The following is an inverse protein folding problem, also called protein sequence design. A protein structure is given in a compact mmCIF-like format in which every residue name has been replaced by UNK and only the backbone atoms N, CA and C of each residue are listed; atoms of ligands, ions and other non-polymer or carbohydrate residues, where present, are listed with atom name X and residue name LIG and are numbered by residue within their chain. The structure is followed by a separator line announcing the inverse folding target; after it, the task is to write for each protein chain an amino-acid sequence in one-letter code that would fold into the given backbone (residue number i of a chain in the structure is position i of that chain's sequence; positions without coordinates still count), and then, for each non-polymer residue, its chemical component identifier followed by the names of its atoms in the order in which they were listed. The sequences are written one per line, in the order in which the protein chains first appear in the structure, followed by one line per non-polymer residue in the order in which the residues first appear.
data_IF_114510852868
#
_entry.id   IF_114510852868
#
_cell.length_a   1.000
_cell.length_b   1.000
_cell.length_c   1.000
_cell.angle_alpha   90.00
_cell.angle_beta   90.00
_cell.angle_gamma   90.00
#
_symmetry.space_group_name_H-M   'P 1'
#
loop_
_entity.id
_entity.type
_entity.pdbx_description
1 polymer ?
#
# COMPACT_ATOMS: atom_id res chain seq x y z
N UNK A 1 17.94 -14.24 -15.28
CA UNK A 1 17.00 -13.88 -14.75
C UNK A 1 16.28 -12.92 -15.05
N UNK A 2 15.30 -12.86 -15.65
CA UNK A 2 13.93 -12.09 -15.78
C UNK A 2 13.39 -11.89 -14.84
N UNK A 3 13.56 -10.93 -13.48
CA UNK A 3 13.32 -9.96 -12.36
C UNK A 3 11.30 -9.74 -12.49
N UNK A 4 10.58 -11.14 -11.81
CA UNK A 4 9.30 -10.75 -12.18
C UNK A 4 8.90 -9.36 -11.10
N UNK A 5 9.98 -8.74 -11.04
CA UNK A 5 9.57 -7.50 -10.32
C UNK A 5 9.00 -6.38 -11.25
N UNK A 6 9.65 -6.26 -12.46
CA UNK A 6 9.64 -5.10 -13.13
C UNK A 6 8.36 -5.46 -14.04
N UNK A 7 7.86 -6.56 -14.45
CA UNK A 7 7.02 -6.52 -15.16
C UNK A 7 5.50 -6.25 -14.55
N UNK A 8 4.64 -5.76 -15.27
CA UNK A 8 3.39 -5.14 -15.13
C UNK A 8 2.55 -5.51 -13.95
N UNK A 9 1.72 -4.90 -13.49
CA UNK A 9 0.91 -6.48 -12.47
C UNK A 9 -0.29 -6.74 -13.27
N UNK A 10 -0.84 -7.44 -13.36
CA UNK A 10 -2.42 -7.83 -13.54
C UNK A 10 -3.51 -7.45 -12.38
N UNK A 11 -4.18 -6.65 -12.51
CA UNK A 11 -4.74 -5.74 -11.83
C UNK A 11 -5.94 -6.98 -10.99
N UNK A 12 -6.54 -7.65 -12.06
CA UNK A 12 -7.68 -8.50 -12.31
C UNK A 12 -7.47 -9.74 -11.45
N UNK A 13 -6.17 -10.58 -11.89
CA UNK A 13 -5.97 -11.88 -11.16
C UNK A 13 -4.08 -12.09 -10.97
N UNK A 14 -3.61 -10.79 -10.70
CA UNK A 14 -2.79 -11.20 -10.33
C UNK A 14 -2.28 -10.25 -8.91
N UNK A 15 -1.29 -11.15 -7.89
CA UNK A 15 -0.85 -10.45 -6.78
C UNK A 15 -0.28 -8.86 -6.84
N UNK A 16 -0.81 -8.14 -6.01
CA UNK A 16 -0.39 -6.88 -6.66
C UNK A 16 1.22 -6.23 -5.33
N UNK A 17 1.67 -7.64 -4.77
CA UNK A 17 2.82 -7.59 -3.86
C UNK A 17 3.96 -8.88 -4.46
N UNK A 18 4.80 -8.79 -4.98
CA UNK A 18 6.24 -9.43 -4.97
C UNK A 18 7.04 -9.08 -4.67
N UNK A 19 7.80 -10.02 -4.58
CA UNK A 19 9.26 -10.39 -3.34
C UNK A 19 10.41 -11.14 -3.98
N UNK A 20 11.60 -10.86 -3.19
CA UNK A 20 12.48 -11.62 -3.73
C UNK A 20 13.56 -11.40 -2.59
N UNK A 21 13.86 -12.33 -1.99
CA UNK A 21 14.96 -12.44 -1.23
C UNK A 21 16.73 -12.92 -1.87
N UNK A 22 17.44 -11.93 -1.93
CA UNK A 22 18.95 -12.30 -2.90
C UNK A 22 19.70 -12.45 -1.87
N UNK A 23 20.54 -13.35 -1.72
CA UNK A 23 21.45 -14.00 -0.90
C UNK A 23 22.56 -13.74 -1.88
N UNK A 24 23.88 -12.65 -1.60
CA UNK A 24 25.14 -12.42 -1.57
C UNK A 24 26.31 -13.04 -1.33
N UNK A 25 26.12 -13.25 0.21
CA UNK A 25 27.08 -13.87 0.70
C UNK A 25 26.14 -14.63 2.15
N UNK A 26 27.17 -15.57 2.95
CA UNK A 26 26.91 -15.72 4.36
C UNK A 26 25.71 -15.19 5.39
N UNK A 27 26.31 -13.89 4.89
CA UNK A 27 25.29 -12.76 6.28
C UNK A 27 25.13 -11.77 5.45
N UNK A 28 25.12 -11.65 3.48
CA UNK A 28 24.52 -10.35 3.15
C UNK A 28 23.42 -10.84 2.12
N UNK A 29 22.08 -10.25 2.27
CA UNK A 29 21.27 -10.33 1.76
C UNK A 29 20.72 -8.93 1.04
N UNK A 30 19.78 -9.21 -0.02
CA UNK A 30 19.35 -7.79 -0.33
C UNK A 30 17.45 -8.62 -0.42
N UNK A 31 17.02 -7.97 0.21
CA UNK A 31 15.39 -8.20 -0.07
C UNK A 31 14.83 -6.87 -0.93
N UNK A 32 14.04 -7.59 -2.02
CA UNK A 32 13.60 -6.85 -2.84
C UNK A 32 11.86 -6.68 -2.76
N UNK A 33 10.96 -5.80 -2.87
CA UNK A 33 10.18 -5.76 -2.83
C UNK A 33 9.10 -4.89 -3.67
N UNK A 34 8.37 -5.24 -4.40
CA UNK A 34 7.74 -4.38 -5.59
C UNK A 34 6.17 -4.38 -5.36
N UNK A 35 5.83 -3.26 -4.89
CA UNK A 35 3.92 -3.16 -4.34
C UNK A 35 3.34 -2.39 -5.60
N UNK A 36 2.15 -2.69 -5.88
CA UNK A 36 1.33 -1.87 -7.05
C UNK A 36 0.95 -0.39 -6.23
N UNK A 37 1.06 0.29 -6.76
CA UNK A 37 0.69 1.70 -6.07
C UNK A 37 -0.58 2.09 -5.43
N UNK A 38 -1.41 1.16 -5.75
CA UNK A 38 -3.19 0.62 -5.92
C UNK A 38 -3.32 0.55 -4.39
N UNK A 39 -2.20 0.23 -3.62
CA UNK A 39 -2.42 -0.29 -2.67
C UNK A 39 -1.58 -0.09 -1.26
N UNK A 40 -0.89 0.84 -1.85
CA UNK A 40 0.16 0.92 -1.46
C UNK A 40 0.69 2.80 -1.57
N UNK A 41 1.00 3.70 -0.81
CA UNK A 41 1.69 5.01 -0.98
C UNK A 41 2.63 4.98 0.28
N UNK A 42 3.29 6.10 0.03
CA UNK A 42 4.25 7.13 1.19
C UNK A 42 4.35 6.78 2.50
N UNK A 43 2.83 6.89 2.88
CA UNK A 43 2.98 6.64 4.41
C UNK A 43 2.81 5.29 4.74
N UNK A 44 2.17 4.58 3.77
CA UNK A 44 2.43 3.33 3.87
C UNK A 44 3.81 2.38 4.20
N UNK A 45 4.58 2.96 3.16
CA UNK A 45 6.00 2.54 3.21
C UNK A 45 6.64 2.35 4.86
N UNK A 46 6.22 3.55 6.10
CA UNK A 46 6.63 3.58 6.76
C UNK A 46 6.32 2.54 7.86
N UNK A 47 4.89 2.20 7.97
CA UNK A 47 4.11 1.41 8.54
C UNK A 47 4.72 -0.15 8.18
N UNK A 48 4.75 -0.27 6.60
CA UNK A 48 5.57 -1.42 6.19
C UNK A 48 6.31 -1.99 6.80
N UNK A 49 7.55 -1.20 7.06
CA UNK A 49 9.33 -1.56 7.36
C UNK A 49 8.91 -1.79 8.98
N UNK A 50 8.38 -0.82 9.61
CA UNK A 50 8.47 -1.13 10.97
C UNK A 50 7.69 -2.44 11.51
N UNK A 51 6.58 -2.42 10.49
CA UNK A 51 5.61 -4.04 11.07
C UNK A 51 6.94 -4.93 10.73
N UNK A 52 7.30 -5.30 9.15
CA UNK A 52 8.36 -6.35 8.95
C UNK A 52 9.62 -6.22 9.63
N UNK A 53 10.24 -5.31 10.25
CA UNK A 53 11.09 -5.58 11.35
C UNK A 53 10.40 -6.29 12.40
N UNK A 54 9.47 -5.90 13.37
CA UNK A 54 8.89 -6.35 14.72
C UNK A 54 8.75 -7.84 14.18
N UNK A 55 8.14 -8.09 13.17
CA UNK A 55 7.88 -9.37 13.25
C UNK A 55 8.91 -10.55 12.72
N UNK A 56 10.03 -9.99 11.68
CA UNK A 56 11.33 -10.80 11.74
C UNK A 56 12.03 -10.30 12.84
N UNK A 57 12.21 -9.76 13.54
CA UNK A 57 12.50 -10.18 15.02
C UNK A 57 11.68 -10.94 16.05
N UNK A 58 10.76 -10.93 15.85
CA UNK A 58 10.12 -11.92 16.59
C UNK A 58 10.17 -13.74 16.02
N UNK A 59 9.95 -13.23 14.94
CA UNK A 59 10.04 -15.15 14.43
C UNK A 59 11.30 -15.35 14.66
N UNK A 60 12.25 -14.64 14.08
CA UNK A 60 13.99 -15.67 14.29
C UNK A 60 13.87 -15.31 15.68
N UNK A 61 13.60 -14.89 16.75
CA UNK A 61 13.29 -15.58 18.16
C UNK A 61 12.43 -16.68 19.05
N UNK A 62 11.74 -17.19 17.77
CA UNK A 62 10.55 -18.17 18.05
C UNK A 62 9.71 -17.73 18.69
N UNK A 63 9.34 -16.52 18.68
CA UNK A 63 7.84 -15.61 19.57
C UNK A 63 7.38 -15.72 18.48
N UNK A 64 5.53 -15.18 18.66
CA UNK A 64 4.55 -15.16 17.72
C UNK A 64 4.77 -13.58 17.85
N UNK A 65 3.94 -13.44 16.31
CA UNK A 65 3.47 -11.98 16.24
C UNK A 65 3.26 -10.97 17.70
N UNK A 66 4.09 -9.88 17.19
CA UNK A 66 3.78 -8.96 18.57
C UNK A 66 2.83 -7.95 18.26
N UNK A 67 2.33 -7.83 16.85
CA UNK A 67 1.36 -6.83 15.90
C UNK A 67 -0.11 -7.58 16.85
N UNK A 68 -0.84 -6.22 16.88
CA UNK A 68 -2.23 -6.45 17.28
C UNK A 68 -2.92 -6.62 15.72
N UNK A 69 -4.03 -7.49 16.04
CA UNK A 69 -4.93 -7.83 15.11
C UNK A 69 -5.62 -6.03 14.35
N UNK A 70 -5.80 -5.75 12.91
CA UNK A 70 -6.27 -4.54 12.48
C UNK A 70 -7.59 -4.46 12.87
N UNK A 71 -8.36 -3.70 13.88
CA UNK A 71 -9.93 -3.91 13.73
C UNK A 71 -10.80 -3.62 12.65
N UNK A 72 -9.79 -2.55 11.69
CA UNK A 72 -10.76 -2.03 10.41
C UNK A 72 -9.39 -2.51 9.09
N UNK A 73 -10.37 -3.17 8.26
CA UNK A 73 -9.67 -3.98 7.05
C UNK A 73 -9.47 -2.51 6.28
N UNK A 74 -8.28 -2.45 5.12
CA UNK A 74 -8.81 -1.37 4.21
C UNK A 74 -10.07 -1.52 3.15
N UNK A 75 -10.56 -2.73 3.12
CA UNK A 75 -12.45 -3.20 2.72
C UNK A 75 -13.16 -2.19 3.26
N UNK A 76 -13.23 -2.13 4.62
CA UNK A 76 -14.24 -1.06 5.18
C UNK A 76 -13.96 0.08 5.14
N UNK A 77 -12.86 0.38 5.02
CA UNK A 77 -12.51 2.04 4.67
C UNK A 77 -13.22 2.33 3.49
N UNK A 78 -12.56 1.20 2.40
CA UNK A 78 -13.36 2.09 1.36
C UNK A 78 -14.69 1.37 0.73
N UNK A 79 -15.65 0.67 1.67
CA UNK A 79 -16.88 0.99 1.85
C UNK A 79 -17.45 2.19 2.45
N UNK A 80 -16.79 2.98 3.15
CA UNK A 80 -17.14 3.81 4.42
C UNK A 80 -16.67 5.16 3.54
N UNK A 81 -15.96 5.21 2.76
CA UNK A 81 -15.53 6.38 1.88
C UNK A 81 -16.49 6.51 0.95
N UNK A 82 -17.41 5.20 0.52
CA UNK A 82 -18.16 5.45 -0.84
C UNK A 82 -19.46 5.80 -0.18
N UNK A 83 -19.61 5.62 1.24
CA UNK A 83 -21.05 5.73 1.59
C UNK A 83 -21.03 7.66 2.01
N UNK A 84 -19.60 8.39 2.41
CA UNK A 84 -19.50 9.40 2.64
C UNK A 84 -19.25 10.48 1.49
N UNK A 85 -18.53 9.85 0.93
CA UNK A 85 -19.14 10.68 -0.59
C UNK A 85 -20.04 10.73 -1.46
N UNK A 86 -21.25 11.16 -0.90
CA UNK A 86 -22.46 10.81 -1.52
C UNK A 86 -23.36 11.76 -1.30
N UNK A 87 -24.51 12.73 -2.12
CA UNK A 87 -25.27 13.62 -1.77
C UNK A 87 -24.63 15.19 -1.23
N UNK A 88 -25.16 15.53 -0.29
CA UNK A 88 -24.62 17.18 -0.32
C UNK A 88 -22.96 17.27 0.39
N UNK A 89 -22.50 16.06 0.60
CA UNK A 89 -20.91 16.19 0.67
C UNK A 89 -20.01 15.77 -0.37
N UNK A 90 -20.65 14.96 -1.62
CA UNK A 90 -19.57 15.45 -2.79
C UNK A 90 -20.10 16.58 -3.63
N UNK A 91 -21.47 16.51 -3.35
CA UNK A 91 -21.72 17.99 -4.47
C UNK A 91 -21.20 19.13 -3.63
N UNK A 92 -20.59 19.63 -2.31
CA UNK A 92 -20.43 20.84 -1.81
C UNK A 92 -18.57 20.13 -2.30
N UNK A 93 -17.57 19.13 -2.38
CA UNK A 93 -16.63 18.92 -2.82
C UNK A 93 -16.31 19.10 -4.36
N UNK A 94 -17.34 18.65 -5.25
CA UNK A 94 -17.22 19.27 -6.43
C UNK A 94 -17.25 20.74 -6.98
N UNK A 95 -18.14 20.93 -5.99
CA UNK A 95 -18.35 22.52 -6.43
C UNK A 95 -17.32 23.22 -6.14
N UNK A 96 -16.44 23.23 -5.47
CA UNK A 96 -15.74 23.60 -4.43
C UNK A 96 -14.59 23.57 -5.35
N UNK A 97 -13.64 21.99 -6.20
CA UNK A 97 -12.73 22.28 -6.99
C UNK A 97 -13.25 22.43 -8.49
N UNK A 98 -14.22 22.86 -8.66
CA UNK A 98 -14.58 23.25 -10.24
C UNK A 98 -14.49 24.93 -9.96
N UNK A 99 -14.78 25.51 -8.89
CA UNK A 99 -14.88 26.85 -8.54
C UNK A 99 -13.01 27.15 -8.55
N UNK A 100 -12.43 26.09 -7.63
CA UNK A 100 -10.83 26.50 -7.89
C UNK A 100 -10.19 26.44 -8.91
N UNK A 101 -10.75 25.23 -9.95
CA UNK A 101 -9.98 25.15 -11.11
C UNK A 101 -10.52 26.07 -12.37
N UNK A 102 -11.96 26.92 -12.03
CA UNK A 102 -12.22 27.88 -13.05
C UNK A 102 -11.54 28.74 -14.51
N UNK A 103 -10.43 29.28 -13.48
CA UNK A 103 -8.94 30.03 -13.70
C UNK A 103 -8.01 29.08 -14.41
N UNK A 104 -7.83 28.17 -13.93
CA UNK A 104 -6.49 27.59 -14.54
C UNK A 104 -6.44 27.58 -16.05
N UNK A 105 -4.91 28.05 -16.19
CA UNK A 105 -4.86 28.34 -17.44
C UNK A 105 -4.82 26.78 -18.05
N UNK A 106 -5.25 26.73 -19.40
CA UNK A 106 -4.61 25.43 -19.90
C UNK A 106 -3.53 24.71 -20.27
N UNK A 107 -3.55 23.36 -20.21
CA UNK A 107 -2.18 22.88 -19.72
C UNK A 107 -1.21 22.58 -21.24
#
# INVERSE_FOLDING_TARGET
MKTKLVTTFDLEQGSLLRFSLVQLGKNEHVFLLGVHHIVFDGWSEGVLWRELTALYAAFSTGKSSPLLQLPIQYADFAVWQRQWLQGEVMDTQLNYWKQQLAASPPC
#
